data_IF_218188152086
#
_entry.id   IF_218188152086
#
_cell.length_a   1.000
_cell.length_b   1.000
_cell.length_c   1.000
_cell.angle_alpha   90.00
_cell.angle_beta   90.00
_cell.angle_gamma   90.00
#
_symmetry.space_group_name_H-M   'P 1'
#
loop_
_entity.id
_entity.type
_entity.pdbx_description
1 polymer ?
#
# COMPACT_ATOMS: atom_id res chain seq x y z
N UNK A 1 -17.81 1.45 -12.41
CA UNK A 1 -16.94 0.87 -10.73
C UNK A 1 -15.79 0.94 -10.55
N UNK A 2 -15.19 1.82 -9.51
CA UNK A 2 -13.64 2.22 -9.72
C UNK A 2 -12.96 1.13 -8.24
N UNK A 3 -11.94 0.98 -8.44
CA UNK A 3 -11.05 0.47 -7.48
C UNK A 3 -10.05 1.22 -7.30
N UNK A 4 -9.65 1.63 -6.08
CA UNK A 4 -8.53 2.94 -5.55
C UNK A 4 -7.51 2.08 -4.58
N UNK A 5 -6.32 1.87 -5.24
CA UNK A 5 -5.59 1.06 -4.58
C UNK A 5 -4.53 2.13 -3.71
N UNK A 6 -4.18 1.89 -2.48
CA UNK A 6 -3.14 2.64 -1.44
C UNK A 6 -2.27 1.65 -1.43
N UNK A 7 -0.78 1.54 -1.60
CA UNK A 7 0.10 0.73 -1.25
C UNK A 7 1.33 1.13 -1.02
N UNK A 8 2.57 0.32 -0.46
CA UNK A 8 3.88 1.08 -1.04
C UNK A 8 4.26 -0.10 -1.96
N UNK A 9 4.88 0.57 -2.86
CA UNK A 9 5.40 0.23 -3.86
C UNK A 9 7.02 0.65 -4.22
N UNK A 10 7.67 -0.08 -4.74
CA UNK A 10 8.81 -0.05 -4.84
C UNK A 10 8.96 0.34 -6.29
N UNK A 11 8.94 1.87 -6.62
CA UNK A 11 8.84 2.76 -7.71
C UNK A 11 10.72 2.84 -8.15
N UNK A 12 11.41 2.48 -7.37
CA UNK A 12 13.07 2.62 -7.44
C UNK A 12 13.28 4.33 -7.58
N UNK A 13 12.53 4.91 -6.81
CA UNK A 13 12.79 6.61 -6.44
C UNK A 13 13.37 6.52 -5.34
N UNK A 14 13.43 8.17 -4.68
CA UNK A 14 13.58 8.33 -3.58
C UNK A 14 12.26 8.29 -2.22
N UNK A 15 12.91 7.35 -1.50
CA UNK A 15 12.10 6.88 -0.23
C UNK A 15 11.08 8.02 0.23
N UNK A 16 10.00 7.83 0.29
CA UNK A 16 8.45 8.50 0.28
C UNK A 16 8.04 9.31 -0.49
N UNK A 17 8.72 8.97 -2.09
CA UNK A 17 8.11 9.81 -3.00
C UNK A 17 6.47 8.98 -3.14
N UNK A 18 5.38 9.89 -3.81
CA UNK A 18 4.45 9.45 -4.14
C UNK A 18 4.12 9.62 -5.39
N UNK A 19 3.41 8.57 -5.72
CA UNK A 19 3.54 8.10 -7.14
C UNK A 19 1.49 7.98 -7.10
N UNK A 20 1.11 8.58 -8.61
CA UNK A 20 0.11 8.58 -8.67
C UNK A 20 -0.03 7.27 -10.11
N UNK A 21 -0.59 6.75 -10.21
CA UNK A 21 -1.21 6.14 -11.45
C UNK A 21 -2.20 5.18 -12.31
N UNK A 22 -2.98 5.71 -13.09
CA UNK A 22 -4.32 5.61 -13.66
C UNK A 22 -4.59 4.76 -14.56
N UNK A 23 -5.75 3.68 -14.53
CA UNK A 23 -6.11 2.64 -15.43
C UNK A 23 -5.08 2.12 -15.66
N UNK A 24 -4.78 2.17 -17.27
CA UNK A 24 -3.84 1.00 -18.16
C UNK A 24 -2.21 1.19 -17.03
N UNK A 25 -1.97 2.24 -17.07
CA UNK A 25 -0.76 2.66 -16.08
C UNK A 25 -0.61 1.57 -14.60
N UNK A 26 -1.57 1.54 -14.27
CA UNK A 26 -1.52 0.25 -12.64
C UNK A 26 -1.06 -0.52 -13.35
N UNK A 27 -1.22 -1.55 -14.03
CA UNK A 27 -1.01 -3.05 -14.23
C UNK A 27 0.50 -2.84 -14.75
N UNK A 28 0.64 -1.58 -16.23
CA UNK A 28 1.44 -1.65 -16.56
C UNK A 28 3.05 -1.99 -15.58
N UNK A 29 3.04 -0.99 -14.84
CA UNK A 29 3.72 -0.28 -13.23
C UNK A 29 3.70 -1.59 -13.09
N UNK A 30 2.90 -2.36 -12.32
CA UNK A 30 2.94 -3.62 -11.60
C UNK A 30 3.53 -4.46 -12.40
N UNK A 31 3.51 -4.70 -13.65
CA UNK A 31 4.25 -6.08 -14.63
C UNK A 31 5.72 -5.95 -14.62
N UNK A 32 6.20 -4.79 -14.33
CA UNK A 32 7.55 -4.36 -15.24
C UNK A 32 8.92 -4.49 -13.97
N UNK A 33 8.45 -4.79 -12.91
CA UNK A 33 9.42 -4.49 -11.59
C UNK A 33 9.42 -5.64 -10.28
N UNK A 34 10.59 -5.60 -10.05
CA UNK A 34 10.73 -6.33 -8.67
C UNK A 34 9.44 -6.34 -7.73
N UNK A 35 8.61 -7.37 -7.59
CA UNK A 35 7.54 -7.57 -6.81
C UNK A 35 7.90 -7.81 -5.67
N UNK A 36 7.51 -7.16 -4.20
CA UNK A 36 7.00 -8.07 -2.98
C UNK A 36 6.20 -8.82 -3.53
N UNK A 37 6.61 -9.87 -2.65
CA UNK A 37 5.22 -11.26 -2.72
C UNK A 37 3.92 -10.37 -2.89
N UNK A 38 3.41 -10.11 -2.03
CA UNK A 38 2.27 -9.29 -2.27
C UNK A 38 1.50 -8.64 -3.30
N UNK A 39 2.50 -8.96 -4.41
CA UNK A 39 2.15 -7.59 -5.30
C UNK A 39 2.22 -8.61 -6.70
N UNK A 40 3.09 -9.61 -6.65
CA UNK A 40 2.65 -10.93 -7.57
C UNK A 40 1.31 -11.13 -7.76
N UNK A 41 0.58 -11.74 -6.48
CA UNK A 41 -0.90 -12.20 -6.90
C UNK A 41 -1.74 -10.84 -6.96
N UNK A 42 -1.45 -9.90 -6.82
CA UNK A 42 -2.19 -8.64 -7.47
C UNK A 42 -2.29 -8.36 -9.15
N UNK A 43 -1.46 -8.55 -9.33
CA UNK A 43 -1.00 -8.48 -11.01
C UNK A 43 -2.06 -9.67 -11.69
N UNK A 44 -1.67 -11.12 -11.06
CA UNK A 44 -2.59 -11.87 -11.59
C UNK A 44 -4.08 -12.20 -11.05
N UNK A 45 -4.34 -11.38 -10.25
CA UNK A 45 -5.79 -11.50 -10.06
C UNK A 45 -6.30 -10.03 -11.00
N UNK A 46 -6.00 -9.18 -11.47
CA UNK A 46 -6.01 -7.76 -12.59
C UNK A 46 -6.46 -8.62 -14.01
N UNK A 47 -5.19 -9.42 -14.17
CA UNK A 47 -4.96 -10.01 -14.98
C UNK A 47 -5.97 -11.50 -15.85
N UNK A 48 -6.62 -11.84 -14.29
CA UNK A 48 -7.73 -12.82 -14.69
C UNK A 48 -8.82 -12.05 -15.04
N UNK A 49 -9.23 -10.74 -13.71
CA UNK A 49 -10.11 -10.15 -14.35
C UNK A 49 -10.60 -9.66 -15.66
N UNK A 50 -9.77 -8.89 -16.14
CA UNK A 50 -9.13 -8.57 -17.86
C UNK A 50 -9.85 -9.78 -18.74
N UNK A 51 -9.16 -11.27 -18.31
CA UNK A 51 -9.69 -12.30 -18.89
C UNK A 51 -11.46 -12.79 -18.84
N UNK A 52 -11.22 -12.29 -18.15
CA UNK A 52 -13.04 -13.35 -17.54
C UNK A 52 -14.06 -11.95 -17.85
N UNK A 53 -13.96 -10.50 -18.31
CA UNK A 53 -14.18 -9.44 -18.64
C UNK A 53 -14.87 -8.42 -17.69
N UNK A 54 -13.69 -9.01 -16.23
CA UNK A 54 -14.93 -8.04 -15.24
C UNK A 54 -14.03 -7.51 -14.85
N UNK A 55 -13.11 -6.95 -15.28
CA UNK A 55 -12.03 -5.64 -14.58
C UNK A 55 -12.92 -4.28 -13.96
N UNK A 56 -12.92 -3.56 -13.27
CA UNK A 56 -13.30 -2.66 -12.76
C UNK A 56 -12.94 -1.36 -13.96
N UNK A 57 -13.95 -0.47 -13.95
CA UNK A 57 -13.98 0.44 -15.27
C UNK A 57 -12.80 1.42 -15.16
N UNK A 58 -12.28 2.12 -13.87
CA UNK A 58 -11.49 2.77 -13.26
C UNK A 58 -10.45 2.20 -12.23
N UNK A 59 -9.52 2.25 -12.77
CA UNK A 59 -8.36 2.15 -11.34
C UNK A 59 -7.81 3.28 -11.03
N UNK A 60 -7.14 3.76 -9.84
CA UNK A 60 -6.45 4.35 -9.52
C UNK A 60 -5.51 4.19 -8.23
N UNK A 61 -4.36 4.05 -8.13
CA UNK A 61 -3.12 3.66 -7.36
C UNK A 61 -2.51 5.11 -7.02
N UNK A 62 -2.44 5.19 -6.00
CA UNK A 62 -1.53 6.09 -4.73
C UNK A 62 -0.64 5.26 -4.06
N UNK A 63 0.55 4.95 -4.46
CA UNK A 63 1.49 4.31 -4.15
C UNK A 63 2.95 5.30 -3.51
N UNK A 64 3.20 4.98 -2.69
CA UNK A 64 4.69 5.63 -1.71
C UNK A 64 5.32 4.94 -1.74
N UNK A 65 6.63 5.25 -2.36
CA UNK A 65 8.29 4.74 -2.64
C UNK A 65 8.84 4.53 -0.88
N UNK A 66 8.43 3.29 -0.64
CA UNK A 66 9.07 2.30 1.28
C UNK A 66 10.93 2.52 1.12
N UNK A 67 11.00 3.18 2.33
CA UNK A 67 12.49 3.38 2.26
C UNK A 67 12.89 2.02 3.12
N UNK A 68 12.47 1.02 3.67
CA UNK A 68 12.87 0.08 3.79
C UNK A 68 11.97 -1.27 3.63
N UNK A 69 12.52 -2.26 2.92
CA UNK A 69 12.11 -3.50 2.49
C UNK A 69 11.68 -5.33 2.97
N UNK A 70 13.29 -4.58 3.71
CA UNK A 70 14.01 -5.79 4.25
C UNK A 70 14.01 -5.92 5.81
N UNK A 71 12.98 -5.20 6.86
CA UNK A 71 12.69 -5.28 8.11
C UNK A 71 11.11 -6.04 8.39
N UNK A 72 10.38 -7.12 8.12
CA UNK A 72 9.66 -8.03 7.79
C UNK A 72 9.26 -8.10 9.17
N UNK A 73 7.67 -7.45 9.37
CA UNK A 73 6.94 -7.26 10.72
C UNK A 73 7.83 -5.93 11.39
N UNK A 74 8.16 -5.20 10.30
CA UNK A 74 8.61 -3.36 10.97
C UNK A 74 7.48 -2.66 10.64
N UNK A 75 6.94 -1.37 11.04
CA UNK A 75 6.02 -0.07 11.01
C UNK A 75 6.69 0.59 9.93
N UNK A 76 5.62 1.34 9.15
CA UNK A 76 5.86 2.66 8.67
C UNK A 76 7.29 3.20 9.28
N UNK A 77 7.69 3.36 7.81
CA UNK A 77 9.32 4.69 8.31
C UNK A 77 8.65 5.99 8.33
N UNK A 78 9.59 6.81 9.16
CA UNK A 78 8.91 8.28 9.13
C UNK A 78 8.65 8.79 7.74
N UNK A 79 9.59 8.80 7.13
CA UNK A 79 9.21 9.40 5.60
C UNK A 79 7.77 8.76 4.99
N UNK A 80 7.71 7.22 5.23
CA UNK A 80 6.56 7.15 4.54
C UNK A 80 5.28 7.54 5.07
N UNK A 81 5.84 7.58 6.58
CA UNK A 81 4.44 7.69 7.75
C UNK A 81 3.92 9.26 7.13
N UNK A 82 4.53 9.94 7.09
CA UNK A 82 4.38 11.59 6.56
C UNK A 82 4.18 11.87 5.41
N UNK A 83 3.81 10.90 4.58
CA UNK A 83 3.01 10.88 3.15
C UNK A 83 1.66 10.27 3.48
N UNK A 84 1.03 10.08 4.56
CA UNK A 84 -0.54 9.82 4.55
C UNK A 84 -1.27 10.54 4.49
N UNK A 85 -1.29 12.03 4.78
CA UNK A 85 -2.17 12.95 4.55
C UNK A 85 -1.92 13.26 3.18
N UNK A 86 -1.07 12.96 2.20
CA UNK A 86 -0.38 13.51 0.70
C UNK A 86 -1.02 12.72 0.11
N UNK A 87 -1.38 11.03 0.46
CA UNK A 87 -2.02 10.27 0.15
C UNK A 87 -3.74 10.46 0.24
N UNK A 88 -4.29 10.37 0.85
CA UNK A 88 -5.52 10.71 1.50
C UNK A 88 -6.52 11.84 0.47
N UNK A 89 -5.39 13.00 0.47
CA UNK A 89 -5.98 14.55 -0.35
C UNK A 89 -5.90 13.85 -1.62
N UNK A 90 -4.78 12.83 -2.26
CA UNK A 90 -4.71 12.41 -3.91
C UNK A 90 -6.32 11.76 -3.62
N UNK A 91 -6.75 10.64 -2.75
CA UNK A 91 -7.52 9.87 -2.91
C UNK A 91 -8.74 11.20 -2.88
N UNK A 92 -9.24 11.67 -1.83
CA UNK A 92 -10.36 12.59 -1.82
C UNK A 92 -9.86 13.58 -3.55
N UNK A 93 -9.28 14.33 -3.29
CA UNK A 93 -9.15 14.84 -4.86
C UNK A 93 -10.08 13.45 -6.20
N UNK A 94 -9.42 12.62 -6.00
CA UNK A 94 -10.08 11.55 -7.33
C UNK A 94 -11.22 11.32 -7.04
N UNK A 95 -11.51 11.18 -5.81
CA UNK A 95 -13.54 11.19 -5.64
C UNK A 95 -14.10 12.25 -5.53
N UNK A 96 -13.83 12.98 -5.32
CA UNK A 96 -14.76 14.80 -5.36
C UNK A 96 -14.42 15.13 -7.23
N UNK A 97 -13.82 14.41 -7.76
CA UNK A 97 -13.14 14.40 -9.79
C UNK A 97 -14.62 13.33 -10.01
N UNK A 98 -14.90 12.42 -9.29
CA UNK A 98 -16.43 11.73 -9.89
C UNK A 98 -17.14 12.09 -9.04
N UNK A 99 -17.67 13.18 -8.67
CA UNK A 99 -19.15 13.34 -7.71
C UNK A 99 -19.22 12.80 -6.50
N UNK A 100 -18.28 12.17 -6.10
CA UNK A 100 -18.62 11.52 -4.72
C UNK A 100 -17.67 12.13 -3.56
N UNK A 101 -18.79 12.95 -2.90
CA UNK A 101 -18.24 13.74 -1.55
C UNK A 101 -17.99 12.80 -0.22
N UNK A 102 -16.98 12.54 -0.11
CA UNK A 102 -16.20 11.50 1.54
C UNK A 102 -16.97 12.46 3.12
N UNK A 103 -18.02 11.66 3.28
CA UNK A 103 -17.92 12.18 4.86
C UNK A 103 -17.06 11.76 6.12
N UNK A 104 -16.63 12.73 6.27
CA UNK A 104 -15.76 13.01 8.07
C UNK A 104 -16.57 12.11 8.66
N UNK A 105 -15.86 10.87 9.31
CA UNK A 105 -16.65 9.86 10.47
C UNK A 105 -15.19 10.50 11.58
N UNK A 106 -15.89 11.17 12.71
CA UNK A 106 -15.12 11.46 14.34
C UNK A 106 -14.42 9.88 14.32
N UNK A 107 -13.20 10.01 14.67
CA UNK A 107 -12.02 9.34 15.19
C UNK A 107 -12.58 8.00 16.53
N UNK A 108 -13.15 6.92 16.33
CA UNK A 108 -13.46 6.31 17.36
C UNK A 108 -12.10 5.45 17.93
N UNK A 109 -11.81 6.12 19.48
CA UNK A 109 -10.81 5.10 20.12
C UNK A 109 -10.27 3.95 20.26
N UNK A 110 -11.73 3.75 20.21
CA UNK A 110 -11.75 1.88 20.67
C UNK A 110 -11.85 1.35 19.28
N UNK A 111 -11.69 1.40 18.67
CA UNK A 111 -11.54 1.05 16.47
C UNK A 111 -10.69 1.06 16.36
N UNK A 112 -9.54 1.75 17.32
CA UNK A 112 -7.75 1.05 16.72
C UNK A 112 -7.80 0.14 17.48
N UNK A 113 -7.34 -1.58 16.51
CA UNK A 113 -7.19 -2.43 16.69
C UNK A 113 -5.70 -2.31 17.49
N UNK A 114 -5.51 -2.42 18.60
CA UNK A 114 -3.93 -2.19 19.22
C UNK A 114 -3.28 -3.05 18.91
N UNK A 115 -3.54 -3.70 18.26
CA UNK A 115 -1.91 -4.30 17.30
C UNK A 115 -1.43 -4.01 16.33
N UNK A 116 -2.60 -2.89 15.55
CA UNK A 116 -1.91 -1.60 14.23
C UNK A 116 -1.65 -0.49 14.83
N UNK A 117 -1.27 0.13 16.43
CA UNK A 117 -0.71 0.78 16.96
C UNK A 117 0.57 0.91 16.68
N UNK A 118 1.56 1.88 15.78
CA UNK A 118 2.67 1.54 15.44
C UNK A 118 3.57 1.99 16.31
N UNK A 119 3.39 2.38 17.78
CA UNK A 119 4.32 2.67 19.02
C UNK A 119 3.91 1.56 20.12
N UNK A 120 3.18 1.42 19.88
CA UNK A 120 3.22 -0.43 21.13
C UNK A 120 3.48 -1.44 20.19
N UNK A 121 2.85 -1.83 18.97
CA UNK A 121 3.39 -2.66 17.71
C UNK A 121 4.99 -2.80 18.26
N UNK A 122 6.35 -1.44 17.72
CA UNK A 122 7.42 -1.48 17.66
C UNK A 122 7.96 -1.51 19.08
N UNK A 123 7.32 -1.47 20.03
CA UNK A 123 7.28 -1.82 21.42
C UNK A 123 7.61 -3.40 22.19
N UNK A 124 6.33 -3.86 21.20
CA UNK A 124 5.77 -5.37 21.53
C UNK A 124 6.61 -6.13 20.96
N UNK A 125 6.46 -5.58 19.65
CA UNK A 125 7.50 -6.82 18.06
C UNK A 125 8.57 -7.56 18.75
N UNK A 126 9.03 -9.35 18.61
CA UNK A 126 10.18 -9.96 19.07
C UNK A 126 11.45 -9.10 18.56
N UNK A 127 12.77 -9.17 19.10
CA UNK A 127 13.73 -9.09 18.38
C UNK A 127 14.28 -9.72 17.32
N UNK A 128 14.95 -8.87 16.86
CA UNK A 128 15.36 -9.70 15.42
C UNK A 128 16.38 -11.25 15.79
N UNK A 129 16.53 -11.23 16.94
CA UNK A 129 17.22 -12.73 17.03
C UNK A 129 15.94 -13.41 17.75
N UNK A 130 15.31 -12.96 17.81
CA UNK A 130 13.53 -14.05 18.49
C UNK A 130 13.18 -14.34 17.35
N UNK A 131 12.81 -13.24 15.88
CA UNK A 131 12.08 -13.27 15.02
C UNK A 131 13.28 -12.61 13.65
N UNK A 132 13.71 -13.46 12.87
CA UNK A 132 14.09 -12.82 11.61
C UNK A 132 13.71 -12.16 10.71
N UNK A 133 14.13 -10.75 10.89
CA UNK A 133 13.43 -9.63 10.00
C UNK A 133 13.88 -9.78 8.40
N UNK A 134 14.14 -11.15 8.01
CA UNK A 134 14.75 -11.24 6.34
C UNK A 134 13.57 -12.02 5.70
N UNK A 135 13.31 -12.94 6.52
CA UNK A 135 12.17 -13.50 6.13
C UNK A 135 12.30 -14.98 6.99
N UNK A 136 10.99 -15.84 6.51
CA UNK A 136 11.17 -16.96 7.03
C UNK A 136 12.54 -18.05 6.62
N UNK A 137 13.20 -18.41 7.88
CA UNK A 137 14.40 -18.94 8.19
C UNK A 137 14.60 -20.46 7.39
N UNK A 138 13.19 -21.08 7.34
CA UNK A 138 13.22 -22.00 6.57
C UNK A 138 13.74 -21.95 4.95
N UNK A 139 13.90 -21.00 4.25
CA UNK A 139 13.58 -20.53 3.14
C UNK A 139 14.65 -19.60 3.03
N UNK A 140 15.95 -19.04 3.78
CA UNK A 140 16.67 -18.17 4.08
C UNK A 140 18.14 -19.59 3.96
#
# INVERSE_FOLDING_TARGET
DVLIILDAVDFQLEPGTLVKLHDAEVPAYLGAKKMSLHQISFQEVLALCQLLGNCPERLFLVGVQPQVLEDYGGSLSAVVKRQIPAAMDCVLAYLAALGIAPKLIPANPDARNQAVGIVEYERLRPSAEEACRYGDGRFL
#
